data_IF_035937038165
#
_entry.id   IF_035937038165
#
_cell.length_a   1.000
_cell.length_b   1.000
_cell.length_c   1.000
_cell.angle_alpha   90.00
_cell.angle_beta   90.00
_cell.angle_gamma   90.00
#
_symmetry.space_group_name_H-M   'P 1'
#
loop_
_entity.id
_entity.type
_entity.pdbx_description
1 polymer ?
#
# COMPACT_ATOMS: atom_id res chain seq x y z
N UNK A 1 22.16 -24.08 -31.48
CA UNK A 1 21.35 -24.70 -30.46
C UNK A 1 20.83 -24.07 -29.42
N UNK A 2 19.78 -23.01 -29.35
CA UNK A 2 19.17 -21.90 -28.88
C UNK A 2 18.67 -22.28 -27.46
N UNK A 3 18.80 -22.30 -26.28
CA UNK A 3 17.71 -22.22 -25.14
C UNK A 3 18.19 -21.60 -23.89
N UNK A 4 18.86 -20.83 -23.59
CA UNK A 4 19.95 -19.87 -22.83
C UNK A 4 19.12 -19.10 -22.55
N UNK A 5 18.18 -17.84 -23.29
CA UNK A 5 18.02 -17.19 -23.49
C UNK A 5 16.70 -16.38 -23.65
N UNK A 6 16.25 -16.63 -22.71
CA UNK A 6 14.11 -16.17 -22.59
C UNK A 6 13.79 -15.77 -21.22
N UNK A 7 14.74 -16.34 -20.34
CA UNK A 7 14.21 -16.25 -18.62
C UNK A 7 14.57 -14.68 -18.00
N UNK A 8 14.87 -14.08 -18.93
CA UNK A 8 16.01 -12.77 -17.93
C UNK A 8 15.37 -11.33 -18.65
N UNK A 9 13.92 -11.53 -19.05
CA UNK A 9 13.25 -10.26 -19.13
C UNK A 9 11.41 -10.29 -18.46
N UNK A 10 11.64 -11.35 -17.36
CA UNK A 10 10.25 -10.25 -16.38
C UNK A 10 11.53 -9.81 -15.61
N UNK A 11 11.64 -8.27 -15.62
CA UNK A 11 11.83 -7.49 -14.77
C UNK A 11 11.19 -8.04 -12.93
N UNK A 12 11.87 -8.17 -12.15
CA UNK A 12 11.31 -8.67 -10.70
C UNK A 12 10.51 -7.81 -10.47
N UNK A 13 9.19 -7.23 -11.16
CA UNK A 13 7.93 -6.84 -10.87
C UNK A 13 7.29 -6.76 -9.26
N UNK A 14 7.92 -7.79 -8.37
CA UNK A 14 7.85 -7.58 -7.08
C UNK A 14 8.91 -7.16 -6.57
N UNK A 15 9.95 -7.23 -6.63
CA UNK A 15 11.18 -6.67 -6.00
C UNK A 15 10.48 -5.05 -6.65
N UNK A 16 10.39 -4.57 -7.32
CA UNK A 16 9.87 -3.46 -8.13
C UNK A 16 8.60 -2.72 -7.40
N UNK A 17 7.60 -3.56 -6.81
CA UNK A 17 6.26 -3.27 -6.04
C UNK A 17 6.75 -3.02 -4.75
N UNK A 18 7.63 -4.26 -4.21
CA UNK A 18 8.04 -3.69 -2.84
C UNK A 18 9.05 -2.60 -2.57
N UNK A 19 9.97 -2.32 -3.18
CA UNK A 19 10.72 -1.13 -3.75
C UNK A 19 9.93 0.08 -3.07
N UNK A 20 8.83 0.26 -3.97
CA UNK A 20 7.87 1.24 -4.18
C UNK A 20 6.98 0.97 -2.83
N UNK A 21 6.65 0.23 -2.19
CA UNK A 21 5.56 0.55 -0.94
C UNK A 21 6.81 0.39 0.32
N UNK A 22 8.03 0.38 0.11
CA UNK A 22 8.94 1.03 1.19
C UNK A 22 9.17 2.71 0.82
N UNK A 23 9.25 3.17 -0.47
CA UNK A 23 9.32 4.39 -0.50
C UNK A 23 8.04 5.34 0.11
N UNK A 24 6.70 4.21 -0.36
CA UNK A 24 5.31 5.23 0.58
C UNK A 24 5.37 4.95 1.36
N UNK A 25 5.46 3.55 2.67
CA UNK A 25 5.83 3.99 3.58
C UNK A 25 7.10 4.62 4.45
N UNK A 26 8.16 5.55 3.91
CA UNK A 26 8.45 6.09 4.59
C UNK A 26 7.96 7.59 4.44
N UNK A 27 7.45 7.75 2.64
CA UNK A 27 6.05 9.08 2.82
C UNK A 27 4.93 9.18 4.31
N UNK A 28 4.94 7.77 4.70
CA UNK A 28 3.87 7.53 5.44
C UNK A 28 4.46 7.91 6.89
N UNK A 29 5.53 7.44 7.09
CA UNK A 29 6.24 7.61 8.39
C UNK A 29 6.37 8.82 8.55
N UNK A 30 7.06 10.52 7.95
CA UNK A 30 7.25 11.07 7.79
C UNK A 30 5.69 12.32 7.81
N UNK A 31 4.47 11.90 7.02
CA UNK A 31 3.26 12.48 7.27
C UNK A 31 2.60 12.43 8.68
N UNK A 32 2.25 11.16 9.13
CA UNK A 32 2.26 10.50 10.05
C UNK A 32 2.68 11.12 11.45
N UNK A 33 4.19 11.20 11.47
CA UNK A 33 5.05 12.26 12.87
C UNK A 33 4.63 13.31 12.83
N UNK A 34 4.12 14.08 11.58
CA UNK A 34 3.60 15.48 11.04
C UNK A 34 2.26 15.53 11.81
N UNK A 35 1.36 14.41 11.25
CA UNK A 35 -0.30 14.49 12.14
C UNK A 35 -0.13 14.41 13.65
N UNK A 36 0.80 13.41 13.63
CA UNK A 36 1.03 13.18 15.69
C UNK A 36 1.43 14.38 16.41
N UNK A 37 1.91 14.99 15.92
CA UNK A 37 2.99 16.52 15.96
C UNK A 37 1.46 17.56 16.34
N UNK A 38 0.48 17.57 15.27
CA UNK A 38 -0.56 18.74 15.30
C UNK A 38 -1.37 18.28 16.56
N UNK A 39 -1.80 16.62 16.25
CA UNK A 39 -2.37 15.97 17.11
C UNK A 39 -2.77 16.91 18.62
N UNK A 40 -1.37 16.65 18.93
CA UNK A 40 -0.91 17.15 20.13
C UNK A 40 -1.20 18.09 20.57
N UNK A 41 -0.90 19.41 19.64
CA UNK A 41 -1.66 20.83 20.37
C UNK A 41 -2.40 20.70 20.03
N UNK A 42 -3.88 20.53 19.32
CA UNK A 42 -5.10 20.39 19.27
C UNK A 42 -5.96 19.78 20.91
N UNK A 43 -5.04 18.79 21.02
CA UNK A 43 -5.25 17.92 22.74
C UNK A 43 -4.82 19.14 24.03
N UNK A 44 -3.88 19.67 23.56
CA UNK A 44 -3.21 20.77 24.38
C UNK A 44 -4.14 22.12 24.65
N UNK A 45 -4.55 22.50 22.92
CA UNK A 45 -5.54 23.73 23.56
C UNK A 45 -6.92 23.16 23.66
N UNK A 46 -7.25 22.06 23.42
CA UNK A 46 -8.36 21.34 24.35
C UNK A 46 -8.38 21.56 25.61
N UNK A 47 -7.38 21.13 26.29
CA UNK A 47 -6.86 20.59 27.78
C UNK A 47 -6.34 22.40 28.36
N UNK A 48 -6.44 23.33 27.58
CA UNK A 48 -6.48 24.58 27.69
C UNK A 48 -8.18 25.05 28.27
N UNK A 49 -8.95 24.24 27.91
CA UNK A 49 -10.44 24.65 27.97
C UNK A 49 -11.02 25.11 26.45
N UNK A 50 -10.43 25.61 25.48
CA UNK A 50 -10.96 25.94 24.22
C UNK A 50 -12.02 25.13 23.57
N UNK A 51 -13.15 25.17 23.11
CA UNK A 51 -13.87 24.70 22.12
C UNK A 51 -13.55 23.91 21.04
N UNK A 52 -13.78 22.56 20.72
CA UNK A 52 -13.66 22.03 19.15
C UNK A 52 -14.03 22.79 18.35
N UNK A 53 -14.84 23.60 17.89
CA UNK A 53 -15.10 24.33 16.76
C UNK A 53 -13.46 25.46 16.92
N UNK A 54 -13.10 26.00 17.46
CA UNK A 54 -12.28 27.38 17.57
C UNK A 54 -11.08 26.44 17.38
N UNK A 55 -10.71 25.30 17.85
CA UNK A 55 -9.39 24.19 17.77
C UNK A 55 -9.17 24.21 16.04
N UNK A 56 -10.68 23.23 15.54
CA UNK A 56 -10.37 23.36 14.30
C UNK A 56 -10.46 24.11 13.36
N UNK A 57 -11.07 25.12 13.24
CA UNK A 57 -11.21 26.01 12.79
C UNK A 57 -9.90 26.69 12.83
N UNK A 58 -8.69 27.13 13.49
CA UNK A 58 -7.50 27.53 13.67
C UNK A 58 -6.54 26.62 13.04
N UNK A 59 -6.85 25.21 13.12
CA UNK A 59 -6.03 24.19 12.50
C UNK A 59 -5.61 24.36 11.59
N UNK A 60 -3.94 24.82 11.35
CA UNK A 60 -3.30 24.86 10.29
C UNK A 60 -3.31 23.62 9.15
N UNK A 61 -3.75 24.21 7.81
CA UNK A 61 -3.30 23.01 6.80
C UNK A 61 -2.38 22.52 6.57
N UNK A 62 -2.16 20.85 6.35
CA UNK A 62 -3.26 20.46 5.98
C UNK A 62 -3.66 19.91 7.35
N UNK A 63 -5.20 19.60 7.51
CA UNK A 63 -5.89 19.34 9.07
C UNK A 63 -5.43 17.29 9.70
N UNK A 64 -5.33 17.37 10.33
CA UNK A 64 -4.69 15.74 11.23
C UNK A 64 -6.04 14.87 10.19
N UNK A 65 -6.91 15.06 10.17
CA UNK A 65 -8.08 13.87 9.42
C UNK A 65 -7.85 14.11 8.07
N UNK A 66 -7.12 14.95 7.57
CA UNK A 66 -6.52 14.94 5.99
C UNK A 66 -5.73 14.11 5.43
N UNK A 67 -4.56 14.16 6.49
CA UNK A 67 -3.48 13.82 6.59
C UNK A 67 -3.61 12.05 6.65
N UNK A 68 -4.65 12.01 7.66
CA UNK A 68 -4.65 10.17 7.98
C UNK A 68 -5.44 9.67 6.71
N UNK A 69 -6.32 10.60 6.21
CA UNK A 69 -6.98 9.86 4.99
C UNK A 69 -6.32 9.82 3.64
N UNK A 70 -5.26 11.04 3.59
CA UNK A 70 -3.52 10.62 2.60
C UNK A 70 -2.84 9.39 2.48
N UNK A 71 -2.64 9.07 3.68
CA UNK A 71 -1.93 7.99 4.46
C UNK A 71 -3.14 6.70 3.87
N UNK A 72 -3.87 6.48 4.09
CA UNK A 72 -4.77 5.48 4.55
C UNK A 72 -4.86 5.49 2.81
N UNK A 73 -5.02 6.09 2.05
CA UNK A 73 -5.49 6.07 0.48
C UNK A 73 -3.79 5.16 -0.20
N UNK A 74 -2.68 6.11 0.16
CA UNK A 74 -1.62 5.77 -0.21
C UNK A 74 -1.07 4.01 -0.32
N UNK A 75 -1.42 4.01 1.34
CA UNK A 75 -1.12 2.62 1.87
C UNK A 75 -1.94 0.95 1.38
N UNK A 76 -3.41 1.82 0.74
CA UNK A 76 -4.63 1.00 0.12
C UNK A 76 -3.67 0.70 -1.36
N UNK A 77 -3.27 1.83 -2.27
CA UNK A 77 -2.75 2.11 -3.36
C UNK A 77 -1.26 0.94 -3.41
N UNK A 78 -0.33 1.01 -2.49
CA UNK A 78 0.81 0.34 -2.75
C UNK A 78 0.49 -0.74 -2.19
N UNK A 79 0.13 -0.78 -0.94
CA UNK A 79 -0.64 -2.58 -0.56
C UNK A 79 -1.15 -3.13 -1.31
N UNK A 80 -2.05 -3.12 -2.36
CA UNK A 80 -2.54 -3.57 -3.50
C UNK A 80 -1.81 -3.98 -4.21
N UNK A 81 -1.00 -2.99 -5.30
CA UNK A 81 0.16 -2.81 -5.98
C UNK A 81 1.08 -4.27 -5.60
N UNK A 82 1.31 -4.42 -4.33
CA UNK A 82 2.70 -5.59 -3.76
C UNK A 82 1.96 -6.72 -3.75
N UNK A 83 0.58 -6.59 -2.96
CA UNK A 83 0.30 -8.63 -3.00
C UNK A 83 -0.22 -8.83 -4.02
N UNK A 84 -0.64 -7.90 -5.02
CA UNK A 84 -0.44 -8.81 -6.81
C UNK A 84 0.33 -9.03 -7.17
N UNK A 85 1.87 -8.33 -7.36
CA UNK A 85 3.03 -8.61 -7.58
C UNK A 85 3.14 -9.85 -6.74
N UNK A 86 3.35 -9.91 -5.24
CA UNK A 86 3.70 -11.04 -4.55
C UNK A 86 2.90 -12.67 -4.82
N UNK A 87 1.44 -12.31 -5.10
CA UNK A 87 1.09 -13.64 -5.36
C UNK A 87 1.32 -14.11 -6.58
N UNK A 88 1.71 -13.45 -7.69
CA UNK A 88 1.96 -13.34 -9.05
C UNK A 88 3.53 -14.33 -8.73
N UNK A 89 4.51 -14.01 -8.31
CA UNK A 89 5.89 -14.24 -8.17
C UNK A 89 5.82 -15.83 -7.65
N UNK A 90 5.07 -15.57 -6.28
CA UNK A 90 4.55 -16.83 -6.11
C UNK A 90 3.82 -18.37 -6.90
N UNK A 91 3.03 -17.43 -7.98
CA UNK A 91 2.29 -18.53 -8.64
C UNK A 91 3.35 -18.88 -9.81
N UNK A 92 4.60 -18.24 -10.11
CA UNK A 92 5.19 -18.49 -10.72
C UNK A 92 6.44 -19.74 -10.16
N UNK A 93 6.70 -19.66 -8.99
CA UNK A 93 7.54 -20.45 -8.41
C UNK A 93 6.55 -22.15 -7.89
N UNK A 94 5.10 -21.85 -8.41
CA UNK A 94 4.76 -23.16 -8.68
C UNK A 94 3.67 -23.74 -7.33
N UNK A 95 3.53 -22.20 -6.52
CA UNK A 95 2.99 -22.50 -4.76
C UNK A 95 1.42 -22.25 -5.24
N UNK A 96 1.26 -23.42 -4.93
CA UNK A 96 -0.78 -23.60 -5.17
C UNK A 96 -1.27 -22.35 -4.86
N UNK A 97 -2.48 -21.64 -5.49
CA UNK A 97 -3.42 -21.07 -4.86
C UNK A 97 -4.26 -21.04 -3.24
N UNK A 98 -4.11 -22.30 -2.91
CA UNK A 98 -4.47 -22.58 -1.21
C UNK A 98 -3.52 -21.95 -0.42
N UNK A 99 -2.18 -22.64 -0.72
CA UNK A 99 -1.01 -21.91 -0.28
C UNK A 99 -0.84 -20.99 -0.15
N UNK A 100 -0.93 -20.24 -1.23
CA UNK A 100 -0.78 -18.15 -0.79
C UNK A 100 -1.68 -17.76 -0.51
N UNK A 101 -3.26 -17.83 -0.51
CA UNK A 101 -4.32 -18.10 0.26
C UNK A 101 -4.15 -17.85 2.02
N UNK A 102 -3.67 -19.27 2.10
CA UNK A 102 -3.02 -19.31 4.00
C UNK A 102 -2.07 -18.46 4.17
N UNK A 103 -0.97 -18.25 3.49
CA UNK A 103 0.15 -17.51 3.34
C UNK A 103 -0.62 -15.49 4.00
N UNK A 104 -1.27 -15.13 3.26
CA UNK A 104 -1.62 -14.20 3.54
C UNK A 104 -3.06 -13.87 4.31
N UNK A 105 -3.01 -15.00 5.04
CA UNK A 105 -4.57 -14.68 5.73
C UNK A 105 -5.70 -14.29 5.20
N UNK A 106 -6.40 -14.57 3.87
CA UNK A 106 -7.10 -14.44 2.92
C UNK A 106 -7.93 -15.83 2.46
N UNK A 107 -9.34 -15.42 1.87
CA UNK A 107 -9.83 -16.66 1.12
C UNK A 107 -9.03 -17.05 -0.28
N UNK A 108 -9.40 -18.53 -0.89
CA UNK A 108 -8.64 -18.20 -1.99
C UNK A 108 -9.33 -17.58 -3.44
N UNK A 109 -10.85 -17.56 -3.27
CA UNK A 109 -11.52 -16.35 -3.99
C UNK A 109 -10.34 -15.37 -4.12
N UNK A 110 -10.22 -15.07 -3.04
CA UNK A 110 -9.14 -13.10 -2.99
C UNK A 110 -8.11 -13.55 -3.92
N UNK A 111 -7.41 -14.56 -3.53
CA UNK A 111 -6.05 -14.93 -4.06
C UNK A 111 -6.48 -15.16 -5.81
N UNK A 112 -7.28 -15.68 -6.36
CA UNK A 112 -7.85 -15.71 -7.81
C UNK A 112 -7.67 -14.59 -8.41
N UNK A 113 -8.83 -13.55 -7.43
CA UNK A 113 -9.24 -12.04 -8.03
C UNK A 113 -7.83 -11.43 -8.48
N UNK A 114 -6.65 -11.37 -7.31
CA UNK A 114 -5.64 -11.08 -7.35
C UNK A 114 -4.80 -11.39 -9.11
N UNK A 115 -4.61 -12.21 -9.24
CA UNK A 115 -3.91 -13.26 -9.88
C UNK A 115 -5.31 -12.68 -11.64
N UNK A 116 -5.88 -12.76 -11.77
CA UNK A 116 -7.38 -12.58 -12.39
C UNK A 116 -6.46 -10.87 -12.95
N UNK A 117 -6.40 -10.47 -11.96
CA UNK A 117 -6.37 -8.69 -12.66
C UNK A 117 -5.54 -8.65 -13.12
N UNK A 118 -4.46 -9.31 -12.60
CA UNK A 118 -2.97 -8.66 -13.52
C UNK A 118 -2.95 -9.46 -14.70
N UNK A 119 -2.97 -10.28 -14.90
CA UNK A 119 -3.72 -11.10 -16.25
C UNK A 119 -4.25 -9.88 -17.17
N UNK A 120 -5.25 -9.80 -16.67
CA UNK A 120 -6.06 -8.18 -17.44
C UNK A 120 -5.57 -7.06 -17.83
N UNK A 121 -4.72 -7.18 -16.74
CA UNK A 121 -3.64 -5.51 -16.97
C UNK A 121 -2.72 -5.86 -17.97
N UNK A 122 -1.87 -7.27 -17.94
CA UNK A 122 -0.32 -7.64 -18.93
C UNK A 122 -1.50 -7.18 -20.44
N UNK A 123 -2.68 -7.98 -20.54
CA UNK A 123 -3.46 -8.28 -21.82
C UNK A 123 -3.97 -6.47 -22.69
N UNK A 124 -3.85 -5.82 -21.58
CA UNK A 124 -4.35 -4.99 -22.05
C UNK A 124 -3.08 -3.71 -22.44
N UNK A 125 -2.01 -4.02 -22.17
CA UNK A 125 -0.82 -3.74 -22.58
C UNK A 125 0.32 -4.11 -23.57
N UNK A 126 -0.54 -5.01 -24.50
CA UNK A 126 -0.13 -6.29 -24.86
C UNK A 126 -0.51 -5.68 -26.58
#
# INVERSE_FOLDING_TARGET
>A
MDVEERTAETTDDAAEALSALLAVLDTCLVELTGARARAERLLDARRSGRAWLDIVTEERRPLVVEQISTVMAALSTAGGAWRREQAHALQSEQVSINRIAALFGVTRQRISALLRDRAEAARAQA
#
